data_IF_558255338885
#
_entry.id   IF_558255338885
#
_cell.length_a   1.000
_cell.length_b   1.000
_cell.length_c   1.000
_cell.angle_alpha   90.00
_cell.angle_beta   90.00
_cell.angle_gamma   90.00
#
_symmetry.space_group_name_H-M   'P 1'
#
loop_
_entity.id
_entity.type
_entity.pdbx_description
1 polymer ?
#
# COMPACT_ATOMS: atom_id res chain seq x y z
N UNK A 1 8.84 10.80 -1.33
CA UNK A 1 8.49 8.86 -1.18
C UNK A 1 9.09 7.99 -2.17
N UNK A 2 9.91 7.60 -1.93
CA UNK A 2 9.81 6.24 -3.10
C UNK A 2 8.98 4.96 -2.62
N UNK A 3 7.54 4.74 -4.11
CA UNK A 3 7.33 3.64 -4.23
C UNK A 3 8.22 2.31 -5.05
N UNK A 4 7.90 1.45 -4.61
CA UNK A 4 8.87 0.09 -5.01
C UNK A 4 7.69 -1.25 -4.74
N UNK A 5 7.39 -1.24 -5.92
CA UNK A 5 5.53 -2.28 -6.16
C UNK A 5 5.80 -3.06 -8.00
N UNK A 6 4.31 -3.13 -7.82
CA UNK A 6 4.15 -4.03 -8.98
C UNK A 6 3.08 -3.26 -9.66
N UNK A 7 1.97 -4.14 -10.70
CA UNK A 7 0.88 -3.20 -10.93
C UNK A 7 -0.14 -3.18 -10.04
N UNK A 8 0.06 -3.71 -8.38
CA UNK A 8 -1.05 -3.06 -7.73
C UNK A 8 -0.90 -1.68 -7.29
N UNK A 9 0.54 -1.09 -7.09
CA UNK A 9 0.21 0.02 -6.63
C UNK A 9 0.67 0.91 -8.60
N UNK A 10 1.17 0.39 -9.80
CA UNK A 10 0.99 1.35 -10.55
C UNK A 10 -0.27 1.26 -11.56
N UNK A 11 -1.47 0.23 -10.84
CA UNK A 11 -2.47 0.82 -11.36
C UNK A 11 -3.58 1.88 -11.08
N UNK A 12 -3.78 3.01 -11.54
CA UNK A 12 -4.61 3.79 -11.45
C UNK A 12 -3.48 5.28 -10.47
N UNK A 13 -2.54 4.40 -10.81
CA UNK A 13 -1.39 5.30 -10.39
C UNK A 13 -1.52 5.95 -8.53
N UNK A 14 -1.23 4.93 -7.88
CA UNK A 14 -1.19 5.15 -5.92
C UNK A 14 -0.47 6.18 -5.68
N UNK A 15 0.66 6.51 -5.99
CA UNK A 15 1.78 7.42 -5.51
C UNK A 15 0.54 8.90 -5.95
N UNK A 16 0.32 9.00 -6.97
CA UNK A 16 -0.22 10.40 -7.36
C UNK A 16 -1.61 10.59 -7.03
N UNK A 17 -2.17 9.55 -6.15
CA UNK A 17 -3.32 9.72 -5.12
C UNK A 17 -3.15 9.75 -4.21
N UNK A 18 -1.85 9.45 -3.41
CA UNK A 18 -1.37 9.63 -2.42
C UNK A 18 -1.04 11.50 -1.97
N UNK A 19 -0.63 11.59 -3.50
CA UNK A 19 0.08 13.59 -3.17
C UNK A 19 -1.20 14.30 -4.04
N UNK A 20 -2.01 13.77 -4.56
CA UNK A 20 -3.30 14.46 -4.65
C UNK A 20 -4.14 14.20 -3.05
N UNK A 21 -4.18 13.86 -2.32
CA UNK A 21 -4.69 13.64 -1.65
C UNK A 21 -4.58 14.69 -0.20
N UNK A 22 -3.15 14.64 -0.48
CA UNK A 22 -2.15 15.67 0.18
C UNK A 22 -2.34 17.26 0.02
N UNK A 23 -2.00 17.55 -1.31
CA UNK A 23 -2.80 18.77 -1.76
C UNK A 23 -4.34 19.08 -1.59
N UNK A 24 -5.35 18.11 -1.58
CA UNK A 24 -6.66 18.92 -0.93
C UNK A 24 -7.04 18.71 0.26
N UNK A 25 -5.90 18.06 1.11
CA UNK A 25 -5.88 18.52 2.47
C UNK A 25 -4.98 19.77 3.18
N UNK A 26 -4.39 20.60 1.77
CA UNK A 26 -3.66 21.47 2.18
C UNK A 26 -2.58 21.13 2.73
N UNK A 27 -2.29 20.35 3.11
CA UNK A 27 -0.73 19.86 3.09
C UNK A 27 0.40 20.06 2.33
N UNK A 28 1.49 20.29 2.76
CA UNK A 28 2.62 20.15 2.03
C UNK A 28 3.01 18.82 1.34
N UNK A 29 3.27 19.42 -0.42
CA UNK A 29 3.47 18.56 -1.06
C UNK A 29 3.77 17.58 -1.03
N UNK A 30 3.26 16.12 -1.49
CA UNK A 30 4.11 14.89 -1.60
C UNK A 30 4.92 14.61 -2.72
N UNK A 31 6.24 14.31 -2.88
CA UNK A 31 6.84 14.62 -4.41
C UNK A 31 7.24 12.88 -4.12
N UNK A 32 7.02 12.22 -4.85
CA UNK A 32 7.52 10.72 -5.16
C UNK A 32 7.51 10.05 -6.71
N UNK A 33 8.57 9.28 -6.49
CA UNK A 33 9.01 8.51 -7.77
C UNK A 33 8.13 6.84 -7.41
N UNK A 34 8.64 6.42 -8.64
CA UNK A 34 7.62 4.86 -8.84
C UNK A 34 8.26 3.65 -9.57
N UNK A 35 8.76 2.57 -8.78
CA UNK A 35 9.28 1.84 -9.18
C UNK A 35 8.69 0.41 -9.34
N UNK A 36 7.59 -0.20 -10.47
CA UNK A 36 6.57 -0.63 -10.57
C UNK A 36 6.18 -1.47 -11.27
N UNK A 37 6.86 -2.37 -12.06
CA UNK A 37 7.05 -3.26 -13.50
C UNK A 37 5.40 -4.59 -12.97
N UNK A 38 4.96 -4.73 -13.65
CA UNK A 38 3.73 -5.54 -13.29
C UNK A 38 4.44 -7.13 -13.60
N UNK A 39 4.21 -7.77 -12.65
CA UNK A 39 4.40 -9.32 -11.81
C UNK A 39 5.60 -9.58 -11.37
N UNK A 40 6.13 -8.33 -11.12
CA UNK A 40 7.68 -8.30 -9.51
C UNK A 40 6.91 -8.29 -8.44
N UNK A 41 8.18 -9.08 -7.68
CA UNK A 41 8.15 -8.90 -6.18
C UNK A 41 9.32 -8.51 -5.54
N UNK A 42 9.52 -8.16 -4.26
CA UNK A 42 10.86 -7.64 -3.72
C UNK A 42 11.73 -7.79 -4.09
N UNK A 43 12.36 -9.23 -4.18
CA UNK A 43 13.22 -9.87 -4.61
C UNK A 43 13.44 -9.77 -5.98
N UNK A 44 12.68 -9.82 -7.06
CA UNK A 44 12.85 -9.42 -8.15
C UNK A 44 13.03 -7.88 -8.58
N UNK A 45 12.71 -6.97 -7.55
CA UNK A 45 12.87 -5.68 -7.18
C UNK A 45 14.33 -5.87 -7.30
N UNK A 46 15.10 -6.34 -6.10
CA UNK A 46 16.55 -6.27 -5.59
C UNK A 46 17.43 -6.82 -6.75
N UNK A 47 17.02 -7.89 -7.47
CA UNK A 47 17.94 -7.94 -8.50
C UNK A 47 18.01 -7.66 -9.75
N UNK A 48 16.88 -7.65 -10.32
CA UNK A 48 16.45 -7.58 -11.25
C UNK A 48 16.13 -5.65 -11.83
N UNK A 49 15.96 -5.18 -10.92
CA UNK A 49 15.14 -3.75 -11.41
C UNK A 49 16.07 -2.48 -10.88
N UNK A 50 15.77 -1.04 -11.21
CA UNK A 50 16.39 0.02 -10.80
C UNK A 50 16.35 0.18 -9.09
N UNK A 51 15.58 -0.22 -8.76
CA UNK A 51 14.45 -0.08 -7.36
C UNK A 51 15.46 0.78 -6.23
N UNK A 52 16.74 -0.59 -6.74
CA UNK A 52 18.22 -0.45 -5.33
C UNK A 52 18.59 0.82 -5.63
N UNK A 53 19.11 1.74 -6.91
CA UNK A 53 19.76 2.79 -7.49
C UNK A 53 18.71 3.46 -7.04
N UNK A 54 17.51 3.42 -7.70
CA UNK A 54 16.13 4.75 -7.03
C UNK A 54 16.22 5.23 -5.64
N UNK A 55 16.15 3.78 -5.09
CA UNK A 55 16.23 4.17 -3.59
C UNK A 55 17.93 4.69 -2.89
N UNK A 56 18.77 4.51 -3.49
CA UNK A 56 20.13 5.37 -2.96
C UNK A 56 20.63 6.56 -3.45
N UNK A 57 19.56 6.71 -4.78
CA UNK A 57 20.06 8.25 -5.44
C UNK A 57 18.85 9.00 -4.82
N UNK A 58 17.61 9.07 -4.47
CA UNK A 58 16.61 10.20 -4.16
C UNK A 58 16.94 10.25 -2.38
N UNK A 59 16.34 12.27 -2.11
CA UNK A 59 16.22 12.22 -1.22
C UNK A 59 14.78 11.60 -0.44
N UNK A 60 15.05 10.53 -0.22
CA UNK A 60 13.99 9.56 0.46
C UNK A 60 13.01 9.74 2.22
N UNK A 61 12.40 10.14 2.22
CA UNK A 61 11.78 10.27 3.69
C UNK A 61 11.36 8.94 4.15
N UNK A 62 10.59 7.96 3.16
CA UNK A 62 10.09 6.82 3.04
C UNK A 62 10.06 6.14 1.92
N UNK A 63 10.20 4.78 2.06
CA UNK A 63 10.27 3.96 1.12
C UNK A 63 8.86 3.05 1.00
N UNK A 64 8.06 2.78 -0.15
CA UNK A 64 7.18 2.49 0.32
C UNK A 64 7.22 1.13 -0.38
N UNK A 65 7.14 0.01 0.39
CA UNK A 65 7.41 -1.31 -0.14
C UNK A 65 6.19 -2.32 -0.70
N UNK A 66 6.16 -3.03 -1.74
CA UNK A 66 4.64 -3.70 -2.05
C UNK A 66 5.26 -5.05 -3.06
N UNK A 67 4.55 -5.86 -2.52
CA UNK A 67 4.60 -7.06 -3.17
C UNK A 67 3.60 -7.73 -3.95
N UNK A 68 2.67 -8.85 -4.62
CA UNK A 68 1.57 -9.54 -4.68
C UNK A 68 1.44 -9.90 -3.02
N UNK A 69 -0.65 -11.04 -3.02
CA UNK A 69 -0.75 -11.51 -1.74
C UNK A 69 0.02 -12.64 -1.61
N UNK A 70 1.21 -12.46 -0.67
CA UNK A 70 1.33 -13.35 -0.39
C UNK A 70 0.62 -14.15 0.84
N UNK A 71 0.27 -15.61 0.63
CA UNK A 71 -1.28 -16.03 1.29
C UNK A 71 -0.13 -17.49 1.21
N UNK A 72 0.27 -18.26 0.27
CA UNK A 72 1.64 -19.33 0.62
C UNK A 72 2.56 -19.26 1.47
N UNK A 73 3.07 -20.45 2.01
CA UNK A 73 4.28 -20.36 2.77
C UNK A 73 5.56 -19.40 2.31
N UNK A 74 5.77 -20.63 1.10
CA UNK A 74 6.76 -19.85 0.13
C UNK A 74 6.22 -18.00 0.02
N UNK A 75 5.63 -17.74 -0.63
CA UNK A 75 5.61 -16.40 -0.60
C UNK A 75 5.45 -15.58 0.40
N UNK A 76 5.28 -15.77 1.80
CA UNK A 76 4.92 -15.37 2.68
C UNK A 76 6.80 -15.22 3.74
N UNK A 77 7.49 -16.41 3.23
CA UNK A 77 8.80 -16.40 3.10
C UNK A 77 9.91 -15.34 2.59
N UNK A 78 9.56 -15.56 1.17
CA UNK A 78 10.02 -14.58 0.44
C UNK A 78 9.76 -12.88 1.06
N UNK A 79 8.12 -12.88 1.32
CA UNK A 79 7.66 -11.43 1.75
C UNK A 79 8.75 -11.09 2.96
N UNK A 80 8.60 -11.90 4.20
CA UNK A 80 9.40 -11.93 5.07
C UNK A 80 10.96 -11.33 5.13
N UNK A 81 11.71 -12.22 4.41
CA UNK A 81 13.49 -12.20 3.83
C UNK A 81 13.44 -11.23 3.20
N UNK A 82 12.63 -10.51 1.80
CA UNK A 82 13.13 -9.59 0.98
C UNK A 82 12.39 -8.13 2.08
N UNK A 83 11.14 -8.15 2.27
CA UNK A 83 10.97 -7.01 3.12
C UNK A 83 12.03 -6.10 4.67
N UNK A 84 12.77 -7.04 5.11
CA UNK A 84 13.53 -7.05 5.94
C UNK A 84 14.81 -6.66 5.07
N UNK A 85 15.65 -7.51 4.06
CA UNK A 85 16.73 -7.11 3.18
C UNK A 85 16.30 -5.51 2.91
N UNK A 86 15.36 -5.00 2.39
CA UNK A 86 15.01 -3.41 1.48
C UNK A 86 14.80 -2.62 2.98
N UNK A 87 13.70 -3.35 3.94
CA UNK A 87 13.91 -2.15 5.45
C UNK A 87 15.38 -1.90 5.87
N UNK A 88 16.02 -2.87 5.72
CA UNK A 88 17.59 -2.70 6.17
C UNK A 88 18.67 -1.99 6.21
N UNK A 89 18.25 -1.82 4.30
CA UNK A 89 18.76 -0.84 3.43
C UNK A 89 18.25 0.50 3.55
N UNK A 90 17.21 0.50 3.53
CA UNK A 90 16.49 2.06 3.54
C UNK A 90 17.09 2.48 4.77
N UNK A 91 16.92 1.65 6.00
CA UNK A 91 17.60 2.44 7.12
C UNK A 91 18.78 2.63 7.59
N UNK A 92 19.83 2.09 6.74
CA UNK A 92 20.93 2.28 6.64
C UNK A 92 21.73 3.74 5.83
N UNK A 93 19.93 4.30 5.01
CA UNK A 93 20.62 5.64 4.34
C UNK A 93 19.64 6.44 5.14
N UNK A 94 19.33 5.90 6.23
CA UNK A 94 17.89 7.09 7.36
C UNK A 94 16.34 7.16 6.10
N UNK A 95 16.35 6.27 5.54
CA UNK A 95 14.52 6.24 4.76
C UNK A 95 13.81 5.48 5.50
N UNK A 96 12.85 5.67 5.98
CA UNK A 96 11.67 4.91 6.73
C UNK A 96 11.01 3.83 6.50
N UNK A 97 11.12 2.90 6.47
CA UNK A 97 10.62 1.52 5.76
C UNK A 97 9.22 1.24 6.26
N UNK A 98 8.51 1.58 5.15
CA UNK A 98 6.85 1.07 5.14
C UNK A 98 6.17 0.00 4.12
N UNK A 99 5.36 -0.82 4.43
CA UNK A 99 5.29 -2.17 4.48
C UNK A 99 3.74 -2.15 3.72
N UNK A 100 3.57 -1.68 2.51
CA UNK A 100 1.71 -1.87 1.87
C UNK A 100 0.95 -3.03 1.75
N UNK A 101 0.16 -3.40 2.52
CA UNK A 101 -0.86 -4.76 2.40
C UNK A 101 -1.71 -4.51 1.49
N UNK A 102 -1.58 -5.58 0.40
CA UNK A 102 -2.50 -5.87 -0.53
C UNK A 102 -3.54 -6.63 -0.37
N UNK A 103 -4.44 -7.19 -1.33
CA UNK A 103 -5.54 -8.06 -1.21
C UNK A 103 -5.41 -9.47 -2.39
N UNK A 104 -6.18 -10.62 -1.76
CA UNK A 104 -5.89 -11.59 -3.19
C UNK A 104 -6.96 -11.10 -4.16
N UNK A 105 -6.79 -11.36 -5.49
CA UNK A 105 -8.00 -11.88 -6.65
C UNK A 105 -9.53 -12.03 -6.15
N UNK A 106 -10.09 -12.06 -6.64
CA UNK A 106 -11.32 -12.40 -6.06
C UNK A 106 -12.26 -13.59 -5.60
N UNK A 107 -10.96 -14.52 -6.79
CA UNK A 107 -11.35 -16.19 -7.21
C UNK A 107 -10.76 -16.34 -5.94
N UNK A 108 -9.47 -15.91 -5.41
CA UNK A 108 -8.90 -16.60 -3.81
C UNK A 108 -9.21 -15.50 -2.98
N UNK A 109 -10.34 -15.09 -2.43
CA UNK A 109 -11.07 -13.86 -1.56
C UNK A 109 -10.78 -14.41 -0.09
N UNK A 110 -10.78 -15.45 -0.06
CA UNK A 110 -10.32 -16.85 0.93
C UNK A 110 -9.26 -16.35 1.38
N UNK A 111 -8.33 -15.98 0.84
CA UNK A 111 -7.02 -16.09 1.00
C UNK A 111 -6.75 -14.56 1.65
N UNK A 112 -7.10 -14.06 1.86
CA UNK A 112 -7.38 -12.33 2.59
C UNK A 112 -6.90 -12.68 4.15
N UNK A 113 -7.33 -13.43 5.23
CA UNK A 113 -6.64 -13.54 6.29
C UNK A 113 -4.85 -14.00 6.40
N UNK A 114 -4.82 -14.82 5.68
CA UNK A 114 -3.00 -15.23 5.26
C UNK A 114 -2.43 -14.27 4.73
N UNK A 115 -3.10 -13.55 3.80
CA UNK A 115 -2.44 -12.25 3.15
C UNK A 115 -1.91 -10.99 4.47
N UNK A 116 -3.18 -10.75 5.25
CA UNK A 116 -2.98 -9.55 6.50
C UNK A 116 -2.27 -10.30 7.11
N UNK A 117 -1.83 -11.79 7.71
CA UNK A 117 -0.97 -12.32 8.68
C UNK A 117 0.06 -12.45 7.90
N UNK A 118 0.32 -12.59 6.96
CA UNK A 118 1.96 -12.55 6.07
C UNK A 118 2.66 -10.99 6.15
N UNK A 119 1.91 -10.19 6.02
CA UNK A 119 2.50 -8.54 5.75
C UNK A 119 2.09 -8.30 7.15
N UNK A 120 1.41 -8.66 8.31
CA UNK A 120 1.91 -8.21 9.80
C UNK A 120 3.04 -8.61 9.91
N UNK A 121 3.39 -9.98 9.75
CA UNK A 121 4.55 -10.66 10.44
C UNK A 121 5.94 -10.24 9.49
N UNK A 122 5.77 -9.90 8.40
CA UNK A 122 6.80 -9.63 7.62
C UNK A 122 6.78 -7.96 8.04
N UNK A 123 6.40 -7.17 8.63
CA UNK A 123 6.49 -5.82 8.54
C UNK A 123 6.89 -6.12 10.62
N UNK A 124 6.67 -6.29 11.16
CA UNK A 124 7.19 -6.92 12.41
C UNK A 124 8.94 -7.40 12.42
N UNK A 125 9.03 -8.38 11.63
CA UNK A 125 10.32 -8.78 11.11
C UNK A 125 11.17 -7.70 10.41
N UNK A 126 10.52 -6.91 9.80
CA UNK A 126 11.34 -5.78 8.87
C UNK A 126 11.20 -4.55 9.74
N UNK A 127 10.86 -4.62 10.66
CA UNK A 127 10.39 -2.79 11.72
C UNK A 127 9.97 -2.10 10.89
N UNK A 128 8.82 -2.18 9.88
CA UNK A 128 8.72 -1.36 8.82
C UNK A 128 7.43 -1.17 9.18
N UNK A 129 6.80 0.16 8.93
CA UNK A 129 5.56 1.03 8.75
C UNK A 129 4.62 0.05 8.42
N UNK A 130 3.08 -0.97 8.82
CA UNK A 130 2.28 -0.99 8.06
C UNK A 130 1.43 -0.45 7.81
N UNK A 131 1.19 -0.33 6.33
CA UNK A 131 0.04 0.12 5.72
C UNK A 131 -0.83 -0.88 5.47
N UNK A 132 -2.07 -0.79 6.07
CA UNK A 132 -3.13 -1.89 6.16
C UNK A 132 -4.07 -1.70 5.18
N UNK A 133 -3.57 -1.35 3.69
CA UNK A 133 -4.85 -1.29 2.76
C UNK A 133 -5.77 -2.25 2.73
N UNK A 134 -5.39 -3.77 2.94
CA UNK A 134 -6.22 -4.88 2.64
C UNK A 134 -7.43 -5.04 3.27
N UNK A 135 -6.83 -4.69 5.05
CA UNK A 135 -7.84 -4.64 5.62
C UNK A 135 -8.67 -2.92 5.70
N UNK A 136 -8.26 -2.16 5.02
CA UNK A 136 -9.36 -1.33 4.98
C UNK A 136 -10.27 -1.58 4.01
N UNK A 137 -9.85 -2.65 3.07
CA UNK A 137 -10.57 -3.23 2.13
C UNK A 137 -12.14 -3.84 2.64
N UNK A 138 -11.27 -5.02 3.39
CA UNK A 138 -12.13 -5.66 4.30
C UNK A 138 -13.42 -4.82 5.53
N UNK A 139 -12.64 -3.56 5.75
CA UNK A 139 -13.31 -3.07 6.48
C UNK A 139 -14.43 -1.96 5.84
N UNK A 140 -14.20 -1.88 4.63
CA UNK A 140 -15.23 -1.11 3.65
C UNK A 140 -16.79 -1.90 3.42
N UNK A 141 -16.08 -3.47 2.40
CA UNK A 141 -17.05 -4.14 2.81
C UNK A 141 -18.14 -4.64 3.90
N UNK A 142 -17.84 -4.83 5.03
CA UNK A 142 -18.39 -4.60 6.02
C UNK A 142 -19.46 -3.46 6.39
N UNK A 143 -19.14 -2.66 5.29
CA UNK A 143 -19.88 -1.61 5.32
C UNK A 143 -21.10 -1.44 4.59
N UNK A 144 -20.34 -1.83 3.53
CA UNK A 144 -21.03 -1.74 2.02
C UNK A 144 -20.71 -2.97 1.05
N UNK A 145 -20.90 -4.01 1.22
CA UNK A 145 -20.76 -4.98 0.32
C UNK A 145 -20.59 -5.06 -0.92
N UNK A 146 -21.50 -4.24 -1.76
CA UNK A 146 -21.63 -3.69 -2.98
C UNK A 146 -20.61 -2.87 -3.46
N UNK A 147 -19.41 -2.14 -2.26
CA UNK A 147 -18.64 -1.20 -2.96
C UNK A 147 -17.33 -2.02 -4.34
N UNK A 148 -16.86 -1.32 -5.27
CA UNK A 148 -16.32 -1.82 -6.26
C UNK A 148 -14.85 -1.89 -6.09
N UNK A 149 -14.24 -2.14 -5.37
CA UNK A 149 -12.68 -1.83 -5.29
C UNK A 149 -11.90 -2.49 -5.87
N UNK A 150 -12.79 -3.65 -6.61
CA UNK A 150 -11.70 -4.65 -7.65
C UNK A 150 -12.14 -3.29 -9.21
N UNK A 151 -11.37 -3.52 -10.01
CA UNK A 151 -11.42 -3.60 -11.24
C UNK A 151 -11.98 -4.63 -11.72
N UNK A 152 -12.14 -4.79 -13.28
CA UNK A 152 -13.12 -5.49 -14.03
C UNK A 152 -12.18 -6.70 -14.17
N UNK A 153 -11.16 -6.90 -13.94
CA UNK A 153 -10.67 -8.21 -13.92
C UNK A 153 -10.72 -8.81 -12.65
N UNK A 154 -11.12 -8.49 -11.41
CA UNK A 154 -10.91 -9.16 -9.94
C UNK A 154 -9.55 -9.41 -9.51
N UNK A 155 -9.14 -8.82 -10.08
CA UNK A 155 -7.26 -8.45 -8.98
C UNK A 155 -6.71 -6.80 -8.74
N UNK A 156 -6.75 -6.13 -10.24
CA UNK A 156 -6.29 -4.48 -10.01
C UNK A 156 -7.38 -4.00 -9.68
N UNK A 157 -6.94 -2.80 -8.33
CA UNK A 157 -7.65 -1.83 -7.79
C UNK A 157 -8.50 -1.42 -9.00
N UNK A 158 -9.87 -0.67 -8.47
CA UNK A 158 -10.79 -0.19 -9.31
C UNK A 158 -10.15 1.46 -8.71
N UNK A 159 -10.72 2.45 -9.34
CA UNK A 159 -9.97 3.74 -8.83
C UNK A 159 -10.79 4.36 -7.25
N UNK A 160 -11.86 3.80 -7.21
CA UNK A 160 -12.21 3.59 -5.52
C UNK A 160 -11.28 2.19 -4.80
N UNK A 161 -11.11 1.24 -4.93
CA UNK A 161 -9.79 0.69 -4.06
C UNK A 161 -8.76 1.53 -3.98
N UNK A 162 -8.35 1.93 -5.31
CA UNK A 162 -6.91 2.54 -5.27
C UNK A 162 -7.17 4.22 -4.45
N UNK A 163 -7.91 4.95 -4.42
CA UNK A 163 -8.13 5.81 -3.34
C UNK A 163 -8.54 5.71 -1.68
N UNK A 164 -8.91 4.28 -1.55
CA UNK A 164 -9.13 3.78 -0.33
C UNK A 164 -7.68 3.27 0.29
N UNK A 165 -6.77 2.86 -0.35
CA UNK A 165 -5.15 2.35 -0.29
C UNK A 165 -4.55 3.76 -0.08
N UNK A 166 -4.42 4.45 -1.16
CA UNK A 166 -4.16 6.10 -1.15
C UNK A 166 -4.39 6.85 0.47
N UNK A 167 -5.51 6.77 1.02
CA UNK A 167 -6.06 7.00 1.77
C UNK A 167 -5.18 6.92 3.00
N UNK A 168 -5.27 5.08 3.67
CA UNK A 168 -4.39 4.80 4.61
C UNK A 168 -3.16 4.56 4.37
N UNK A 169 -2.39 4.68 2.95
CA UNK A 169 -1.20 5.22 3.06
C UNK A 169 -0.60 6.46 3.41
N UNK A 170 -1.63 7.32 3.21
CA UNK A 170 -1.38 8.66 3.43
C UNK A 170 -1.87 8.92 4.96
N UNK A 171 -2.84 8.92 5.56
CA UNK A 171 -3.32 8.63 7.07
C UNK A 171 -1.95 8.34 7.67
N UNK A 172 -1.34 7.10 7.62
CA UNK A 172 -0.37 6.22 8.24
C UNK A 172 0.64 7.06 8.27
N UNK A 173 1.17 7.33 7.41
CA UNK A 173 2.98 8.08 6.92
C UNK A 173 2.52 9.22 7.53
N UNK A 174 1.60 10.45 7.66
CA UNK A 174 1.41 11.70 7.69
C UNK A 174 0.83 12.37 9.05
N UNK A 175 -0.17 11.24 10.11
CA UNK A 175 -0.82 11.04 11.04
C UNK A 175 -2.13 12.04 10.57
N UNK A 176 -2.17 12.47 9.94
CA UNK A 176 -3.80 13.15 9.13
C UNK A 176 -4.92 12.42 9.34
N UNK A 177 -5.77 12.32 9.89
CA UNK A 177 -6.60 11.57 10.42
C UNK A 177 -7.92 11.37 9.20
N UNK A 178 -8.36 10.08 8.68
CA UNK A 178 -9.58 10.15 7.13
C UNK A 178 -10.37 11.18 7.22
N UNK A 179 -10.71 11.67 8.10
CA UNK A 179 -12.02 12.75 8.42
C UNK A 179 -11.64 13.94 8.24
N UNK A 180 -10.19 14.47 7.83
CA UNK A 180 -9.85 15.67 7.39
C UNK A 180 -9.38 15.33 5.98
N UNK A 181 -9.45 14.47 5.14
CA UNK A 181 -8.74 14.38 3.83
C UNK A 181 -10.38 14.62 2.98
N UNK A 182 -10.18 15.73 2.15
CA UNK A 182 -11.27 15.82 1.24
C UNK A 182 -10.98 14.59 0.44
N UNK A 183 -12.37 14.12 -0.34
CA UNK A 183 -12.57 13.01 -1.13
C UNK A 183 -13.40 13.23 -2.28
N UNK A 184 -13.11 13.03 -3.59
CA UNK A 184 -14.02 13.16 -4.91
C UNK A 184 -14.83 12.62 -4.68
N UNK A 185 -15.44 11.98 -3.85
CA UNK A 185 -16.85 11.16 -3.84
C UNK A 185 -17.91 11.67 -3.37
N UNK A 186 -19.26 11.30 -3.75
CA UNK A 186 -20.19 11.88 -3.13
C UNK A 186 -20.02 11.39 -1.69
N UNK A 187 -20.87 12.17 -0.22
CA UNK A 187 -20.83 12.28 0.91
C UNK A 187 -20.78 10.49 1.43
N UNK A 188 -21.46 9.80 1.14
CA UNK A 188 -22.19 8.47 1.49
C UNK A 188 -20.81 7.77 1.85
N UNK A 189 -20.40 7.80 0.21
CA UNK A 189 -18.78 6.96 -0.29
C UNK A 189 -17.80 7.37 0.47
N UNK A 190 -17.81 8.55 0.42
CA UNK A 190 -16.46 9.29 1.20
C UNK A 190 -16.33 8.86 2.72
N UNK A 191 -18.03 8.63 3.25
CA UNK A 191 -17.99 8.55 4.58
C UNK A 191 -17.32 7.13 5.15
N UNK A 192 -17.82 6.06 4.01
CA UNK A 192 -17.84 4.97 4.30
C UNK A 192 -15.83 4.58 4.21
N UNK A 193 -15.22 5.36 3.10
CA UNK A 193 -13.68 5.32 3.16
C UNK A 193 -13.09 5.65 4.42
N UNK A 194 -13.31 6.68 4.83
CA UNK A 194 -13.24 7.28 5.84
C UNK A 194 -12.98 6.60 7.03
N UNK A 195 -13.80 6.07 7.25
CA UNK A 195 -14.60 4.96 8.12
C UNK A 195 -13.71 3.70 8.00
N UNK A 196 -13.55 3.30 6.94
CA UNK A 196 -12.71 1.66 6.65
C UNK A 196 -11.59 2.01 6.86
N UNK A 197 -10.92 3.03 6.18
CA UNK A 197 -9.39 3.92 7.08
C UNK A 197 -9.19 3.63 8.20
N UNK A 198 -9.69 4.58 9.00
CA UNK A 198 -9.87 5.09 9.86
C UNK A 198 -9.91 3.36 11.36
N UNK A 199 -10.47 2.37 10.97
CA UNK A 199 -10.51 0.97 11.47
C UNK A 199 -9.22 0.23 11.36
N UNK A 200 -8.85 0.19 9.56
CA UNK A 200 -8.07 -0.24 9.89
C UNK A 200 -6.48 0.06 10.33
N UNK A 201 -6.61 1.72 10.71
CA UNK A 201 -5.23 1.98 11.12
C UNK A 201 -5.48 1.99 13.03
N UNK A 202 -6.76 1.32 13.36
CA UNK A 202 -6.68 1.10 14.91
C UNK A 202 -5.67 0.23 14.99
#
# INVERSE_FOLDING_TARGET
>A
MLFVGNSLTATNDLPATVAALARGAGRRPVEYATVAPGGVNLEDHWNLTGARDALLAGPWDVVVLQQGPSSLPESQENLRTWATTWADLARAHGIRPALLTVWPETERSYAFPAVVQSYRAASVAARATLLPAGPAWLAAWRRSPKLRLYGPDGFHPSVLGTTLAALVVYTRLTGTPPSAIPLPYRAPTARILRRAAADALR
#
